data_IF_513098661607
#
_entry.id   IF_513098661607
#
_cell.length_a   1.000
_cell.length_b   1.000
_cell.length_c   1.000
_cell.angle_alpha   90.00
_cell.angle_beta   90.00
_cell.angle_gamma   90.00
#
_symmetry.space_group_name_H-M   'P 1'
#
loop_
_entity.id
_entity.type
_entity.pdbx_description
1 polymer ?
#
# COMPACT_ATOMS: atom_id res chain seq x y z
N UNK A 1 56.19 30.35 24.47
CA UNK A 1 54.29 30.79 24.64
C UNK A 1 53.22 29.17 23.93
N UNK A 2 52.72 28.95 24.55
CA UNK A 2 52.48 27.51 23.78
C UNK A 2 51.23 27.92 23.15
N UNK A 3 50.89 27.94 21.79
CA UNK A 3 50.17 27.96 20.77
C UNK A 3 48.52 27.49 21.38
N UNK A 4 47.59 28.49 21.27
CA UNK A 4 46.40 28.25 21.53
C UNK A 4 45.79 27.71 20.95
N UNK A 5 45.13 26.24 21.09
CA UNK A 5 44.40 25.24 20.41
C UNK A 5 42.82 26.14 19.29
N UNK A 6 42.33 26.84 19.67
CA UNK A 6 41.38 27.51 19.35
C UNK A 6 41.37 28.48 18.16
N UNK A 7 42.44 29.05 17.60
CA UNK A 7 43.06 29.50 16.52
C UNK A 7 43.35 28.75 15.12
N UNK A 8 43.61 27.44 15.53
CA UNK A 8 43.83 26.52 14.74
C UNK A 8 42.43 25.87 13.55
N UNK A 9 42.54 26.36 12.45
CA UNK A 9 41.22 25.74 11.43
C UNK A 9 41.00 24.26 11.44
N UNK A 10 41.91 23.33 11.31
CA UNK A 10 41.93 21.76 11.30
C UNK A 10 41.49 21.41 12.62
N UNK A 11 41.56 22.03 13.60
CA UNK A 11 41.16 21.59 14.94
C UNK A 11 39.77 22.38 15.14
N UNK A 12 39.35 23.15 14.73
CA UNK A 12 37.76 23.00 14.78
C UNK A 12 36.82 22.26 13.33
N UNK A 13 37.88 22.17 12.81
CA UNK A 13 37.53 21.16 11.63
C UNK A 13 36.70 19.73 11.86
N UNK A 14 37.74 19.21 12.70
CA UNK A 14 37.89 17.78 13.40
C UNK A 14 37.18 17.92 14.61
N UNK A 15 36.77 18.59 15.42
CA UNK A 15 35.77 19.27 16.33
C UNK A 15 34.36 18.93 16.11
N UNK A 16 34.22 19.47 14.74
CA UNK A 16 32.65 19.77 14.46
C UNK A 16 32.59 18.17 13.87
N UNK A 17 33.71 17.50 13.07
CA UNK A 17 33.44 15.70 12.29
C UNK A 17 32.84 15.23 13.86
N UNK A 18 33.21 15.43 15.21
CA UNK A 18 32.84 14.29 16.32
C UNK A 18 31.43 15.10 17.03
N UNK A 19 30.91 15.88 16.55
CA UNK A 19 29.78 16.39 16.74
C UNK A 19 28.43 15.87 16.22
N UNK A 20 28.19 14.50 15.47
CA UNK A 20 27.39 13.83 14.85
C UNK A 20 26.58 13.21 16.19
N UNK A 21 25.09 13.50 16.30
CA UNK A 21 24.81 12.98 17.62
C UNK A 21 24.14 11.69 16.81
N UNK A 22 24.61 10.52 17.48
CA UNK A 22 24.80 8.60 17.00
C UNK A 22 23.00 8.65 17.55
N UNK A 23 22.18 9.20 16.43
CA UNK A 23 21.32 8.82 16.52
C UNK A 23 20.91 6.97 17.05
N UNK A 24 20.55 6.60 17.64
CA UNK A 24 20.98 5.24 18.76
C UNK A 24 19.68 4.91 17.73
N UNK A 25 19.61 3.82 16.47
CA UNK A 25 18.58 3.29 15.48
C UNK A 25 17.79 2.50 16.25
N UNK A 26 18.12 1.90 17.43
CA UNK A 26 17.66 1.12 18.22
C UNK A 26 17.43 -0.24 17.78
N UNK A 27 18.12 -0.74 16.58
CA UNK A 27 18.78 -1.54 16.21
C UNK A 27 20.14 -2.06 17.06
N UNK A 28 19.59 -3.11 18.26
CA UNK A 28 20.99 -3.41 19.07
C UNK A 28 21.07 -4.76 18.50
N UNK A 29 21.81 -5.74 18.43
CA UNK A 29 22.31 -7.06 17.61
C UNK A 29 21.54 -8.35 18.60
N UNK A 30 21.07 -7.73 19.95
CA UNK A 30 19.91 -8.60 20.75
C UNK A 30 18.95 -8.54 20.26
N UNK A 31 17.91 -7.28 19.76
CA UNK A 31 16.97 -7.47 19.20
C UNK A 31 17.11 -7.49 17.59
N UNK A 32 18.07 -7.31 16.83
CA UNK A 32 18.47 -7.80 15.36
C UNK A 32 18.33 -9.32 15.37
N UNK A 33 18.75 -10.09 16.33
CA UNK A 33 18.75 -11.84 16.46
C UNK A 33 17.21 -11.98 17.02
N UNK A 34 16.80 -11.76 18.00
CA UNK A 34 15.41 -11.82 18.08
C UNK A 34 14.12 -11.88 16.68
N UNK A 35 14.83 -10.74 16.20
CA UNK A 35 13.73 -10.39 14.39
C UNK A 35 14.48 -11.70 13.55
N UNK A 36 15.27 -11.70 13.67
CA UNK A 36 16.08 -13.22 12.74
C UNK A 36 15.46 -14.33 13.65
N UNK A 37 15.24 -14.76 14.47
CA UNK A 37 14.38 -15.59 15.45
C UNK A 37 12.52 -15.93 14.98
N UNK A 38 11.71 -14.87 14.91
CA UNK A 38 10.66 -14.48 14.29
C UNK A 38 10.18 -14.32 12.92
N UNK A 39 11.62 -13.76 11.94
CA UNK A 39 10.95 -14.18 10.37
C UNK A 39 11.59 -16.10 10.15
N UNK A 40 13.11 -16.45 10.88
CA UNK A 40 13.27 -17.82 10.06
C UNK A 40 13.21 -18.61 10.89
N UNK A 41 12.56 -18.32 12.00
CA UNK A 41 12.09 -19.71 12.97
C UNK A 41 14.04 -19.75 13.85
N UNK A 42 14.07 -21.02 14.39
CA UNK A 42 15.12 -21.66 15.24
C UNK A 42 15.69 -22.43 14.63
N UNK A 43 17.24 -21.77 14.80
CA UNK A 43 18.39 -21.91 13.94
C UNK A 43 18.59 -23.66 14.00
N UNK A 44 18.72 -24.09 14.87
CA UNK A 44 19.17 -25.31 14.88
C UNK A 44 17.86 -26.44 14.84
N UNK A 45 16.45 -26.24 13.93
CA UNK A 45 15.21 -26.70 14.29
C UNK A 45 14.36 -25.46 12.63
N UNK A 46 14.76 -26.44 11.62
CA UNK A 46 14.21 -25.81 10.59
C UNK A 46 12.99 -26.36 10.35
N UNK A 47 12.31 -25.57 10.51
CA UNK A 47 10.64 -25.35 10.30
C UNK A 47 10.00 -25.07 11.29
N UNK A 48 10.15 -24.81 13.10
CA UNK A 48 9.64 -24.31 13.77
C UNK A 48 9.21 -22.85 13.87
N UNK A 49 8.13 -22.36 13.46
CA UNK A 49 7.89 -21.16 14.13
C UNK A 49 7.97 -20.82 15.42
N UNK A 50 8.61 -19.74 15.98
CA UNK A 50 8.66 -19.28 16.73
C UNK A 50 7.32 -18.17 17.24
N UNK A 51 6.82 -18.19 18.21
CA UNK A 51 6.29 -17.00 18.93
C UNK A 51 7.04 -15.69 18.76
N UNK A 52 6.55 -14.48 19.35
CA UNK A 52 7.00 -13.97 19.83
C UNK A 52 7.68 -13.95 21.59
N UNK A 53 7.09 -14.54 22.21
CA UNK A 53 7.56 -14.85 23.39
C UNK A 53 8.67 -15.77 23.84
N UNK A 54 8.71 -16.75 22.68
CA UNK A 54 9.77 -17.94 22.49
C UNK A 54 11.56 -17.15 21.82
N UNK A 55 10.81 -16.25 21.13
CA UNK A 55 11.77 -15.80 20.53
C UNK A 55 13.17 -14.33 21.00
N UNK A 56 11.48 -14.28 22.59
CA UNK A 56 12.22 -12.89 23.59
C UNK A 56 12.88 -14.04 24.57
N UNK A 57 12.88 -14.90 24.63
CA UNK A 57 13.12 -15.68 25.75
C UNK A 57 14.42 -16.10 25.29
N UNK A 58 14.61 -16.67 24.09
CA UNK A 58 15.85 -16.95 23.08
C UNK A 58 17.09 -16.25 23.18
N UNK A 59 16.57 -14.80 23.09
CA UNK A 59 17.72 -13.69 23.47
C UNK A 59 17.69 -13.22 24.65
N UNK A 60 16.90 -13.68 25.65
CA UNK A 60 16.84 -13.14 27.11
C UNK A 60 16.13 -11.77 27.46
N UNK A 61 15.10 -11.34 26.11
CA UNK A 61 14.76 -9.99 26.55
C UNK A 61 13.04 -10.67 27.17
N UNK A 62 12.75 -9.53 27.17
CA UNK A 62 11.06 -9.00 26.97
C UNK A 62 10.11 -9.42 26.47
N UNK A 63 8.98 -10.03 26.65
CA UNK A 63 8.24 -9.59 24.84
C UNK A 63 8.18 -8.07 24.44
N UNK A 64 7.91 -7.60 25.84
CA UNK A 64 7.01 -6.15 25.84
C UNK A 64 8.71 -5.47 25.50
N UNK A 65 9.81 -5.53 25.43
CA UNK A 65 11.05 -5.22 25.32
C UNK A 65 11.03 -5.43 23.44
N UNK A 66 10.78 -6.29 22.72
CA UNK A 66 10.49 -6.30 21.70
C UNK A 66 9.46 -5.97 20.61
N UNK A 67 8.54 -5.64 21.59
CA UNK A 67 6.97 -4.70 20.90
C UNK A 67 7.60 -3.57 20.76
N UNK A 68 8.12 -2.95 21.81
CA UNK A 68 8.72 -1.61 21.66
C UNK A 68 9.65 -1.78 20.86
N UNK A 69 10.86 -2.39 20.44
CA UNK A 69 11.53 -2.21 19.37
C UNK A 69 10.95 -2.41 18.29
N UNK A 70 10.29 -3.42 17.60
CA UNK A 70 9.30 -3.15 16.68
C UNK A 70 9.07 -2.17 15.97
N UNK A 71 8.06 -1.22 16.87
CA UNK A 71 7.52 0.17 17.03
C UNK A 71 8.81 1.38 16.41
N UNK A 72 9.88 0.93 16.25
CA UNK A 72 10.86 1.74 15.90
C UNK A 72 11.54 1.61 14.43
N UNK A 73 11.36 2.93 13.44
CA UNK A 73 11.41 2.76 12.36
C UNK A 73 12.23 1.92 11.83
N UNK A 74 13.99 2.14 12.33
CA UNK A 74 14.69 1.30 11.89
C UNK A 74 14.72 -0.10 11.75
N UNK A 75 14.03 -0.83 13.11
CA UNK A 75 13.92 -1.78 13.23
C UNK A 75 12.81 -2.37 12.30
N UNK A 76 11.68 -1.48 12.40
CA UNK A 76 10.84 -1.72 11.25
C UNK A 76 10.64 -1.84 9.58
N UNK A 77 12.03 -1.34 9.29
CA UNK A 77 13.00 -1.16 7.89
C UNK A 77 13.26 -2.99 8.26
N UNK A 78 14.21 -3.43 8.85
CA UNK A 78 14.97 -4.52 9.00
C UNK A 78 13.91 -6.02 8.68
N UNK A 79 12.67 -5.63 9.94
CA UNK A 79 11.89 -6.45 9.85
C UNK A 79 11.09 -6.50 8.34
N UNK A 80 11.00 -6.08 7.91
CA UNK A 80 10.38 -5.50 6.26
C UNK A 80 11.35 -6.68 5.69
N UNK A 81 12.80 -5.74 5.36
CA UNK A 81 13.93 -6.83 4.64
C UNK A 81 13.82 -8.00 4.29
N UNK A 82 14.01 -8.51 6.18
CA UNK A 82 13.92 -9.93 6.13
C UNK A 82 12.66 -10.61 5.89
N UNK A 83 11.70 -10.03 5.79
CA UNK A 83 9.83 -11.09 5.24
C UNK A 83 10.29 -10.91 3.49
N UNK A 84 11.02 -9.74 3.43
CA UNK A 84 11.22 -9.85 1.60
C UNK A 84 11.78 -10.81 1.36
N UNK A 85 13.08 -10.98 2.11
CA UNK A 85 14.62 -11.50 2.19
C UNK A 85 13.50 -13.40 1.78
N UNK A 86 12.74 -13.94 3.35
CA UNK A 86 12.01 -15.07 3.03
C UNK A 86 11.29 -15.14 2.02
N UNK A 87 10.60 -14.24 1.53
CA UNK A 87 9.53 -14.35 0.41
C UNK A 87 10.59 -14.46 -0.82
N UNK A 88 11.75 -13.80 -1.04
CA UNK A 88 12.28 -13.96 -2.33
C UNK A 88 12.82 -15.47 -2.28
N UNK A 89 13.41 -16.25 -1.55
CA UNK A 89 13.37 -17.17 -0.98
C UNK A 89 12.62 -18.59 -1.32
N UNK A 90 11.64 -18.45 -1.02
CA UNK A 90 10.77 -18.93 -1.19
C UNK A 90 10.22 -19.13 -2.79
N UNK A 91 10.17 -18.24 -3.13
CA UNK A 91 9.99 -17.81 -4.99
C UNK A 91 10.14 -18.96 -5.25
N UNK A 92 11.47 -19.54 -5.62
CA UNK A 92 12.05 -20.98 -6.55
C UNK A 92 11.47 -22.34 -6.12
N UNK A 93 11.14 -22.24 -4.52
CA UNK A 93 10.99 -23.53 -4.32
C UNK A 93 8.89 -23.76 -4.59
N UNK A 94 8.57 -22.39 -4.58
CA UNK A 94 7.30 -22.05 -5.18
C UNK A 94 6.97 -22.53 -6.47
N UNK A 95 8.57 -21.62 -7.50
CA UNK A 95 8.52 -22.17 -8.96
C UNK A 95 8.32 -23.96 -9.16
N UNK A 96 9.21 -24.72 -8.30
CA UNK A 96 9.26 -25.88 -8.27
C UNK A 96 8.31 -26.69 -8.56
N UNK A 97 7.52 -26.37 -7.37
CA UNK A 97 6.16 -26.96 -7.04
C UNK A 97 5.11 -27.03 -8.14
N UNK A 98 5.13 -26.01 -8.91
CA UNK A 98 4.05 -25.31 -10.07
C UNK A 98 4.76 -26.38 -11.05
N UNK A 99 5.99 -26.74 -11.36
CA UNK A 99 6.41 -27.63 -12.15
C UNK A 99 6.02 -28.77 -12.19
N UNK A 100 5.93 -29.31 -10.41
CA UNK A 100 5.27 -30.55 -10.01
C UNK A 100 3.89 -31.10 -10.79
N UNK A 101 3.18 -29.74 -10.06
CA UNK A 101 1.90 -29.77 -10.80
C UNK A 101 1.50 -29.69 -12.11
N UNK A 102 2.23 -29.09 -12.70
CA UNK A 102 1.94 -29.22 -14.15
C UNK A 102 2.60 -30.51 -14.87
N UNK A 103 3.36 -31.24 -14.21
CA UNK A 103 4.06 -32.54 -14.92
C UNK A 103 3.23 -33.91 -13.88
N UNK A 104 2.54 -33.40 -12.78
CA UNK A 104 1.78 -34.79 -12.41
C UNK A 104 0.57 -35.34 -12.62
N UNK A 105 1.04 -36.94 -13.65
CA UNK A 105 -0.21 -37.67 -14.53
C UNK A 105 -1.33 -37.75 -13.49
N UNK A 106 -1.53 -37.42 -12.38
CA UNK A 106 -2.36 -37.91 -11.39
C UNK A 106 -3.49 -36.94 -11.76
N UNK A 107 -3.19 -35.90 -11.95
CA UNK A 107 -4.03 -34.23 -11.62
C UNK A 107 -4.98 -34.30 -13.58
N UNK A 108 -4.01 -35.37 -14.30
CA UNK A 108 -4.63 -35.35 -15.73
C UNK A 108 -6.10 -36.33 -15.54
N UNK A 109 -6.56 -36.83 -14.91
CA UNK A 109 -7.52 -38.05 -14.96
C UNK A 109 -8.83 -37.21 -14.26
N UNK A 110 -8.28 -35.95 -14.06
CA UNK A 110 -10.16 -35.36 -13.95
C UNK A 110 -10.10 -33.71 -14.36
N UNK A 111 -11.16 -33.16 -14.29
CA UNK A 111 -11.62 -32.20 -15.40
C UNK A 111 -11.00 -30.81 -14.50
N UNK A 112 -11.31 -31.02 -13.06
CA UNK A 112 -10.62 -29.98 -12.14
C UNK A 112 -9.05 -30.04 -11.39
N UNK A 113 -8.19 -31.23 -11.79
CA UNK A 113 -6.90 -31.34 -12.27
C UNK A 113 -6.11 -31.00 -13.34
N UNK A 114 -6.73 -31.08 -14.51
CA UNK A 114 -6.63 -30.64 -16.07
C UNK A 114 -6.86 -29.13 -16.19
N UNK A 115 -7.64 -28.16 -14.82
CA UNK A 115 -7.86 -27.05 -15.01
C UNK A 115 -6.42 -26.51 -14.27
N UNK A 116 -6.21 -27.46 -13.16
CA UNK A 116 -5.15 -26.57 -12.15
C UNK A 116 -3.98 -26.93 -13.07
N UNK A 117 -3.35 -28.15 -13.78
CA UNK A 117 -2.27 -28.14 -14.60
C UNK A 117 -2.21 -26.91 -15.77
N UNK A 118 -3.56 -26.95 -16.09
CA UNK A 118 -3.35 -25.38 -17.33
C UNK A 118 -3.10 -24.56 -16.38
N UNK A 119 -3.53 -24.32 -15.12
CA UNK A 119 -3.08 -22.45 -14.65
C UNK A 119 -1.92 -22.58 -14.19
N UNK A 120 -1.48 -23.99 -13.48
CA UNK A 120 0.17 -24.14 -13.39
C UNK A 120 1.30 -23.60 -14.65
N UNK A 121 0.76 -24.54 -15.56
CA UNK A 121 1.64 -24.02 -17.03
C UNK A 121 1.28 -22.46 -17.11
N UNK A 122 0.74 -21.93 -16.93
CA UNK A 122 0.35 -20.86 -17.63
C UNK A 122 1.25 -19.87 -16.94
N UNK A 123 1.04 -20.20 -15.00
CA UNK A 123 1.46 -19.35 -14.70
C UNK A 123 3.19 -19.41 -14.25
N UNK A 124 3.83 -20.31 -14.91
CA UNK A 124 5.21 -20.73 -15.67
C UNK A 124 5.55 -20.25 -16.37
N UNK A 125 4.94 -19.99 -17.51
CA UNK A 125 4.86 -19.59 -18.85
C UNK A 125 4.68 -18.20 -18.74
N UNK A 126 3.83 -17.88 -18.19
CA UNK A 126 3.85 -16.08 -17.95
C UNK A 126 3.79 -16.28 -16.66
N UNK A 127 4.44 -15.64 -15.89
CA UNK A 127 5.39 -14.50 -15.33
C UNK A 127 4.10 -13.56 -14.90
N UNK A 128 3.39 -13.14 -13.71
CA UNK A 128 2.08 -12.53 -13.59
C UNK A 128 2.69 -11.44 -14.07
N UNK A 129 2.69 -10.34 -15.26
CA UNK A 129 2.76 -8.99 -15.88
C UNK A 129 2.47 -8.30 -13.80
N UNK A 130 3.29 -7.62 -13.31
CA UNK A 130 3.42 -7.26 -12.17
C UNK A 130 1.69 -6.96 -11.29
N UNK A 131 1.95 -7.76 -10.32
CA UNK A 131 0.12 -7.30 -9.88
C UNK A 131 -0.73 -5.73 -10.11
N UNK A 132 -1.28 -5.73 -11.08
CA UNK A 132 -2.10 -4.40 -11.48
C UNK A 132 -2.73 -4.49 -10.89
N UNK A 133 -2.59 -3.65 -9.53
CA UNK A 133 -3.78 -3.45 -8.76
C UNK A 133 -4.72 -1.82 -9.64
N UNK A 134 -5.72 -2.67 -10.48
CA UNK A 134 -6.88 -1.70 -10.91
C UNK A 134 -7.19 -1.04 -9.74
N UNK A 135 -7.29 0.22 -8.92
CA UNK A 135 -7.87 0.89 -8.34
C UNK A 135 -9.08 1.61 -9.28
N UNK A 136 -10.24 1.02 -9.05
CA UNK A 136 -11.41 1.65 -9.79
C UNK A 136 -11.96 2.05 -8.51
N UNK A 137 -11.41 3.53 -8.81
CA UNK A 137 -12.42 4.73 -7.62
C UNK A 137 -13.33 5.37 -8.50
N UNK A 138 -14.78 4.45 -8.37
CA UNK A 138 -16.24 4.95 -9.20
C UNK A 138 -16.20 6.14 -8.12
N UNK A 139 -15.92 7.15 -8.15
CA UNK A 139 -16.60 8.06 -7.61
C UNK A 139 -17.69 8.77 -8.28
N UNK A 140 -18.65 7.92 -7.79
CA UNK A 140 -19.93 8.32 -8.48
C UNK A 140 -20.61 9.64 -7.67
N UNK A 141 -20.10 10.91 -8.23
CA UNK A 141 -20.83 12.49 -7.63
C UNK A 141 -22.57 12.43 -8.64
N UNK A 142 -23.10 11.92 -7.84
CA UNK A 142 -24.53 12.45 -8.24
C UNK A 142 -24.68 13.91 -7.91
N UNK A 143 -25.22 14.44 -8.85
CA UNK A 143 -24.81 15.88 -9.39
C UNK A 143 -25.61 16.56 -7.92
N UNK A 144 -24.28 17.65 -7.74
CA UNK A 144 -24.73 18.07 -6.16
C UNK A 144 -25.39 19.47 -6.98
N UNK A 145 -26.86 19.85 -6.44
CA UNK A 145 -27.74 20.58 -7.48
C UNK A 145 -27.27 21.42 -5.82
N UNK A 146 -26.85 22.89 -5.86
CA UNK A 146 -26.41 23.81 -4.76
C UNK A 146 -28.12 24.29 -4.83
N UNK A 147 -28.48 24.35 -3.25
CA UNK A 147 -30.02 24.17 -3.13
C UNK A 147 -30.01 26.43 -2.87
N UNK A 148 -30.77 26.75 -3.93
CA UNK A 148 -30.84 28.40 -3.43
C UNK A 148 -32.45 28.02 -3.09
N UNK A 149 -33.01 29.02 -2.36
CA UNK A 149 -34.08 28.83 -2.02
C UNK A 149 -34.80 30.41 -2.13
N UNK A 150 -35.32 30.59 -3.45
CA UNK A 150 -36.04 31.97 -4.15
C UNK A 150 -37.18 32.02 -2.93
N UNK A 151 -37.39 33.03 -2.08
CA UNK A 151 -38.16 33.18 -0.91
C UNK A 151 -38.81 34.77 -2.31
N UNK A 152 -40.73 34.68 -2.16
CA UNK A 152 -41.63 34.80 -3.38
C UNK A 152 -42.98 35.33 -2.12
N UNK A 153 -42.05 36.12 -1.20
CA UNK A 153 -42.75 37.14 -0.67
C UNK A 153 -43.44 38.20 -0.99
N UNK A 154 -44.53 39.25 -1.37
CA UNK A 154 -44.90 40.42 -2.49
C UNK A 154 -44.72 40.82 -1.26
N UNK A 155 -43.32 41.66 -0.90
CA UNK A 155 -43.80 43.28 -0.34
C UNK A 155 -44.48 44.35 -1.64
N UNK A 156 -45.75 45.01 -0.69
CA UNK A 156 -46.39 46.08 -1.39
C UNK A 156 -45.08 47.37 -1.38
N UNK A 157 -45.79 47.87 -3.12
CA UNK A 157 -45.25 49.39 -2.91
C UNK A 157 -44.34 49.85 -4.00
N UNK A 158 -44.38 49.58 -5.22
CA UNK A 158 -44.48 51.04 -5.97
C UNK A 158 -43.45 51.51 -6.61
N UNK A 159 -42.79 51.61 -7.82
CA UNK A 159 -42.21 52.85 -8.65
C UNK A 159 -40.73 52.56 -8.84
N UNK A 160 -40.07 52.38 -10.06
CA UNK A 160 -39.17 52.50 -10.40
C UNK A 160 -38.57 51.48 -10.78
N UNK A 161 -37.72 50.69 -11.85
CA UNK A 161 -37.65 50.82 -13.09
C UNK A 161 -38.07 50.36 -14.03
N UNK A 162 -38.60 50.90 -15.07
CA UNK A 162 -38.91 50.66 -16.30
C UNK A 162 -37.37 50.51 -17.24
N UNK A 163 -37.26 49.13 -17.99
CA UNK A 163 -36.84 49.65 -18.76
C UNK A 163 -36.95 48.40 -19.82
N UNK A 164 -37.87 47.87 -20.43
CA UNK A 164 -37.86 47.04 -21.82
C UNK A 164 -36.97 46.79 -22.42
N UNK A 165 -36.75 45.49 -23.00
CA UNK A 165 -36.38 44.98 -24.34
C UNK A 165 -37.28 43.35 -24.48
N UNK A 166 -37.38 43.29 -25.52
CA UNK A 166 -38.69 42.25 -25.85
C UNK A 166 -38.18 40.81 -26.04
N UNK A 167 -38.72 39.83 -25.34
CA UNK A 167 -38.36 38.43 -25.70
C UNK A 167 -38.97 37.99 -27.58
N UNK A 168 -38.05 37.59 -28.43
CA UNK A 168 -37.89 37.07 -29.17
C UNK A 168 -38.75 35.48 -29.15
N UNK A 169 -39.68 35.20 -29.57
CA UNK A 169 -40.20 34.66 -29.91
C UNK A 169 -39.66 33.65 -31.21
N UNK A 170 -39.87 32.22 -31.19
CA UNK A 170 -39.80 31.65 -32.47
C UNK A 170 -40.95 30.28 -31.78
N UNK A 171 -42.35 31.02 -32.37
CA UNK A 171 -43.19 30.08 -32.45
C UNK A 171 -42.59 28.78 -33.14
N UNK A 172 -43.57 28.01 -32.81
CA UNK A 172 -43.79 26.57 -33.08
C UNK A 172 -44.23 25.77 -31.82
N UNK A 173 -45.93 25.92 -32.45
CA UNK A 173 -47.19 25.22 -31.63
C UNK A 173 -46.73 23.37 -31.72
N UNK A 174 -47.54 22.60 -30.89
CA UNK A 174 -46.91 21.01 -30.25
C UNK A 174 -48.11 20.78 -31.02
N UNK A 175 -48.11 20.66 -32.75
CA UNK A 175 -49.02 19.54 -33.09
C UNK A 175 -48.51 18.86 -34.54
N UNK A 176 -47.91 17.60 -34.52
CA UNK A 176 -47.78 17.15 -35.87
C UNK A 176 -47.32 16.18 -35.86
N UNK A 177 -48.08 15.00 -35.47
CA UNK A 177 -48.04 13.92 -36.10
C UNK A 177 -47.20 12.70 -35.30
N UNK A 178 -48.13 12.09 -34.66
CA UNK A 178 -48.23 10.56 -34.10
C UNK A 178 -47.56 9.46 -35.92
N UNK A 179 -47.45 8.30 -35.20
CA UNK A 179 -47.30 7.03 -36.08
C UNK A 179 -46.10 6.63 -36.74
N UNK A 180 -44.89 6.10 -36.10
CA UNK A 180 -44.83 4.94 -37.15
C UNK A 180 -44.51 3.73 -35.94
N UNK A 181 -45.60 2.72 -35.65
CA UNK A 181 -45.82 1.42 -34.71
C UNK A 181 -44.82 0.63 -36.04
N UNK A 182 -43.91 -0.70 -35.72
CA UNK A 182 -44.18 -1.85 -36.50
C UNK A 182 -43.86 -2.06 -37.72
N UNK A 183 -42.54 -2.81 -38.35
CA UNK A 183 -42.61 -4.28 -39.09
C UNK A 183 -41.22 -4.65 -38.36
#
# INVERSE_FOLDING_TARGET
>A
MAARHDQNPLALVKAREKGHPIVKSGLTPRIRKAVDFLVFGHPDRPGENLTGRQAAELVGLTWRTIREALDKPAVKAYFQQMYDTLRAAEKPASVRRMADIRDDSALSKTAAGRRTQLEAAKAIAYAPAGHQITIATQINVGAITPGYVIDLTPDHDEERLQIRHEPRTIDAEPDDLAVFTSR
#
